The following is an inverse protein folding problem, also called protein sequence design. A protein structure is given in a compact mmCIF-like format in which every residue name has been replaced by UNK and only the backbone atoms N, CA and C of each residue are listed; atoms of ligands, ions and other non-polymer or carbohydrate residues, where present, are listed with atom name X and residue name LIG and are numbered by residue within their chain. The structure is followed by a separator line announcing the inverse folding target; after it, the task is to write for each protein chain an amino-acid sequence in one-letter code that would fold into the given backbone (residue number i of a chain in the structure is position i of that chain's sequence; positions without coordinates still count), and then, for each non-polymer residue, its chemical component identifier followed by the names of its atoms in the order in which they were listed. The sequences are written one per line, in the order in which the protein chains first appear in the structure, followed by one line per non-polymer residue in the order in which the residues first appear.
data_IF_639612956654
#
_entry.id   IF_639612956654
#
_cell.length_a   1.000
_cell.length_b   1.000
_cell.length_c   1.000
_cell.angle_alpha   90.00
_cell.angle_beta   90.00
_cell.angle_gamma   90.00
#
_symmetry.space_group_name_H-M   'P 1'
#
loop_
_entity.id
_entity.type
_entity.pdbx_description
1 polymer ?
#
# COMPACT_ATOMS: atom_id res chain seq x y z
N UNK A 1 31.09 35.77 35.70
CA UNK A 1 30.31 37.15 35.36
C UNK A 1 30.89 38.31 34.51
N UNK A 2 29.24 37.91 33.37
CA UNK A 2 29.21 38.93 32.54
C UNK A 2 28.08 37.88 31.01
N UNK A 3 27.19 39.30 31.34
CA UNK A 3 25.76 39.27 31.21
C UNK A 3 25.78 39.17 29.66
N UNK A 4 25.05 37.97 29.26
CA UNK A 4 24.00 38.17 27.77
C UNK A 4 22.42 38.28 27.57
N UNK A 5 22.07 39.88 27.55
CA UNK A 5 20.71 39.67 27.43
C UNK A 5 20.81 39.90 25.91
N UNK A 6 19.45 39.81 25.67
CA UNK A 6 18.37 40.11 24.31
C UNK A 6 18.24 38.44 23.75
N UNK A 7 16.94 38.19 24.28
CA UNK A 7 15.61 38.23 23.93
C UNK A 7 15.61 38.04 22.44
N UNK A 8 15.11 37.17 21.24
CA UNK A 8 13.74 37.42 20.39
C UNK A 8 12.88 36.10 20.77
N UNK A 9 11.87 36.56 21.21
CA UNK A 9 10.66 35.72 20.92
C UNK A 9 10.38 36.06 19.42
N UNK A 10 10.26 35.15 19.27
CA UNK A 10 8.91 34.82 17.52
C UNK A 10 8.02 33.69 17.75
N UNK A 11 7.33 33.48 18.40
CA UNK A 11 5.66 32.33 18.28
C UNK A 11 5.47 32.93 16.45
N UNK A 12 5.60 31.74 15.95
CA UNK A 12 4.73 31.27 14.95
C UNK A 12 4.16 29.93 15.11
N UNK A 13 3.54 30.17 15.87
CA UNK A 13 2.60 28.59 15.88
C UNK A 13 1.62 28.54 14.74
N UNK A 14 2.20 27.89 13.45
CA UNK A 14 1.54 28.04 12.37
C UNK A 14 0.89 26.47 12.39
N UNK A 15 -0.69 26.20 13.00
CA UNK A 15 -0.95 25.06 13.02
C UNK A 15 -1.84 25.12 11.97
N UNK A 16 -0.84 24.26 10.96
CA UNK A 16 -1.41 23.49 9.71
C UNK A 16 -1.97 22.27 10.04
N UNK A 17 -3.31 22.08 10.96
CA UNK A 17 -4.22 20.75 10.63
C UNK A 17 -4.62 20.80 8.95
N UNK A 18 -3.70 20.10 8.49
CA UNK A 18 -4.61 18.72 7.33
C UNK A 18 -5.37 17.57 8.14
N UNK A 19 -6.38 17.78 7.32
CA UNK A 19 -7.04 16.62 7.46
C UNK A 19 -6.18 15.79 6.97
N UNK A 20 -5.81 14.91 7.22
CA UNK A 20 -6.41 13.42 6.22
C UNK A 20 -6.10 12.27 6.68
N UNK A 21 -7.31 11.79 7.11
CA UNK A 21 -7.94 10.50 7.67
C UNK A 21 -7.37 9.63 7.62
N UNK A 22 -6.73 8.13 8.12
CA UNK A 22 -6.39 7.20 8.33
C UNK A 22 -6.31 6.54 6.85
N UNK A 23 -4.78 6.03 6.82
CA UNK A 23 -4.62 4.74 6.71
C UNK A 23 -4.38 3.86 7.78
N UNK A 24 -5.55 3.55 8.80
CA UNK A 24 -5.73 2.38 8.84
C UNK A 24 -5.66 1.20 8.24
N UNK A 25 -4.76 1.08 7.47
CA UNK A 25 -4.46 -0.40 6.86
C UNK A 25 -3.36 -1.99 7.61
N UNK A 26 -4.03 -1.65 9.13
CA UNK A 26 -3.22 -2.53 9.22
C UNK A 26 -3.97 -3.88 9.32
N UNK A 27 -3.57 -4.44 8.13
CA UNK A 27 -3.42 -5.86 8.71
C UNK A 27 -4.67 -7.09 9.33
N UNK A 28 -6.40 -6.45 8.56
CA UNK A 28 -7.08 -7.01 8.29
C UNK A 28 -6.66 -8.00 6.78
N UNK A 29 -6.90 -9.34 6.93
CA UNK A 29 -7.09 -9.89 5.46
C UNK A 29 -7.83 -9.47 4.52
N UNK A 30 -7.45 -9.15 3.37
CA UNK A 30 -8.23 -8.37 2.34
C UNK A 30 -9.27 -9.40 1.90
N UNK A 31 -10.64 -8.21 1.62
CA UNK A 31 -11.79 -9.34 1.09
C UNK A 31 -11.60 -9.84 0.02
N UNK A 32 -10.30 -10.00 -0.56
CA UNK A 32 -9.97 -10.71 -2.31
C UNK A 32 -8.75 -11.39 -2.07
N UNK A 33 -8.64 -11.89 -0.89
CA UNK A 33 -7.53 -13.04 -0.34
C UNK A 33 -8.17 -14.22 -0.90
N UNK A 34 -7.13 -15.17 -1.30
CA UNK A 34 -7.66 -16.36 -1.74
C UNK A 34 -6.47 -17.05 -1.24
N UNK A 35 -7.18 -18.70 -1.27
CA UNK A 35 -5.88 -19.31 -0.96
C UNK A 35 -4.64 -19.32 -1.70
N UNK A 36 -3.22 -19.19 -0.81
CA UNK A 36 -2.50 -19.15 -1.40
C UNK A 36 -2.03 -17.80 -1.69
N UNK A 37 -2.75 -16.51 -1.63
CA UNK A 37 -2.90 -15.28 -1.94
C UNK A 37 -3.00 -14.26 -1.15
N UNK A 38 -1.95 -13.14 -1.00
CA UNK A 38 -2.47 -12.40 0.10
C UNK A 38 -2.55 -10.46 -0.91
N UNK A 39 -3.66 -10.12 -0.83
CA UNK A 39 -4.15 -8.48 -1.77
C UNK A 39 -4.34 -7.42 -0.66
N UNK A 40 -3.94 -6.14 -1.24
CA UNK A 40 -4.14 -5.05 -0.40
C UNK A 40 -4.87 -4.32 -1.86
N UNK A 41 -5.30 -3.16 -1.08
CA UNK A 41 -6.04 -2.32 -2.00
C UNK A 41 -5.43 -0.44 -1.78
N UNK A 42 -4.40 -0.88 -2.68
CA UNK A 42 -4.02 0.76 -2.45
C UNK A 42 -4.05 1.67 -3.39
N UNK A 43 -4.80 2.99 -3.77
CA UNK A 43 -5.58 3.77 -4.71
C UNK A 43 -6.37 3.19 -5.09
N UNK A 44 -6.82 2.44 -4.76
CA UNK A 44 -8.34 1.75 -5.79
C UNK A 44 -7.55 0.68 -6.51
N UNK A 45 -6.53 0.01 -6.39
CA UNK A 45 -5.82 -1.22 -7.34
C UNK A 45 -5.73 -2.48 -6.37
N UNK A 46 -5.72 -3.30 -6.57
CA UNK A 46 -6.03 -4.40 -6.13
C UNK A 46 -4.06 -5.13 -6.46
N UNK A 47 -3.19 -4.96 -5.22
CA UNK A 47 -2.18 -5.49 -5.47
C UNK A 47 -2.26 -6.98 -4.67
N UNK A 48 -1.71 -8.21 -5.52
CA UNK A 48 -1.57 -9.38 -5.23
C UNK A 48 -0.44 -9.52 -5.02
N UNK A 49 -0.28 -10.62 -4.00
CA UNK A 49 1.39 -11.21 -3.56
C UNK A 49 0.76 -12.93 -3.47
N UNK A 50 1.60 -13.60 -3.45
CA UNK A 50 1.70 -14.83 -2.83
C UNK A 50 1.73 -14.99 -1.06
N UNK A 51 1.53 -15.40 -0.85
CA UNK A 51 1.48 -15.99 0.57
C UNK A 51 2.62 -15.72 1.54
N UNK A 52 3.55 -14.92 2.12
CA UNK A 52 4.61 -15.26 2.68
C UNK A 52 5.98 -14.72 1.86
N UNK A 53 5.51 -14.31 0.46
CA UNK A 53 6.98 -13.86 -0.76
C UNK A 53 7.28 -12.94 -0.39
N UNK A 54 8.53 -12.84 -0.46
CA UNK A 54 9.23 -11.36 -0.23
C UNK A 54 8.80 -9.99 -1.22
N UNK A 55 7.97 -10.12 -1.94
CA UNK A 55 7.44 -9.04 -2.52
C UNK A 55 6.71 -8.35 -1.84
N UNK A 56 5.54 -9.30 -0.99
CA UNK A 56 4.48 -8.92 0.32
C UNK A 56 5.55 -8.33 1.40
N UNK A 57 6.67 -8.99 1.61
CA UNK A 57 7.48 -8.39 2.44
C UNK A 57 8.03 -7.32 2.63
N UNK A 58 8.44 -6.98 1.36
CA UNK A 58 8.86 -5.87 0.54
C UNK A 58 8.00 -4.53 0.43
N UNK A 59 6.67 -5.45 -0.07
CA UNK A 59 5.51 -4.33 -0.50
C UNK A 59 5.38 -3.79 0.99
N UNK A 60 5.28 -4.32 2.05
CA UNK A 60 4.80 -3.69 3.90
C UNK A 60 5.87 -3.29 3.93
N UNK A 61 7.41 -2.93 4.02
CA UNK A 61 8.29 -2.12 4.35
C UNK A 61 8.42 -0.94 3.23
N UNK A 62 8.42 -1.33 2.13
CA UNK A 62 8.70 -0.32 1.06
C UNK A 62 7.88 0.04 0.18
N UNK A 63 6.53 -0.27 0.48
CA UNK A 63 5.58 0.52 -0.69
C UNK A 63 5.47 -0.75 -2.02
N UNK A 64 4.78 0.40 -3.14
CA UNK A 64 4.72 -0.05 -4.40
C UNK A 64 6.57 -0.95 -4.93
N UNK A 65 6.99 -2.04 -5.65
CA UNK A 65 7.64 -2.49 -5.96
C UNK A 65 8.18 -1.65 -7.17
N UNK A 66 9.80 -1.74 -7.71
CA UNK A 66 9.99 -1.05 -8.96
C UNK A 66 9.33 -1.47 -10.22
N UNK A 67 9.47 -3.00 -10.05
CA UNK A 67 9.02 -3.41 -10.98
C UNK A 67 7.34 -3.86 -10.58
N UNK A 68 6.71 -3.67 -11.74
CA UNK A 68 5.24 -4.03 -11.36
C UNK A 68 4.37 -4.37 -12.84
N UNK A 69 3.46 -5.57 -12.67
CA UNK A 69 2.68 -6.39 -14.06
C UNK A 69 1.28 -5.63 -13.18
N UNK A 70 0.66 -5.20 -14.76
CA UNK A 70 -0.70 -4.50 -14.38
C UNK A 70 -1.79 -5.64 -15.39
N UNK A 71 -2.93 -5.84 -14.92
CA UNK A 71 -4.45 -6.10 -16.21
C UNK A 71 -5.26 -5.06 -15.38
N UNK A 72 -5.57 -4.62 -16.29
CA UNK A 72 -6.55 -3.33 -16.11
C UNK A 72 -7.79 -4.47 -16.34
N UNK A 73 -9.04 -3.71 -15.08
CA UNK A 73 -10.26 -4.26 -15.42
C UNK A 73 -10.26 -5.55 -15.22
N UNK A 74 -9.21 -6.23 -15.02
CA UNK A 74 -9.30 -7.91 -14.20
C UNK A 74 -9.69 -8.32 -13.13
N UNK A 75 -10.06 -7.29 -12.53
CA UNK A 75 -9.68 -7.77 -10.45
C UNK A 75 -11.12 -7.38 -10.41
N UNK A 76 -12.12 -7.59 -9.21
CA UNK A 76 -13.08 -7.83 -8.70
C UNK A 76 -13.64 -6.30 -8.96
N UNK A 77 -14.68 -6.17 -9.43
CA UNK A 77 -16.25 -4.78 -9.83
C UNK A 77 -15.19 -4.62 -10.85
N UNK A 78 -14.25 -4.94 -11.48
CA UNK A 78 -13.68 -3.91 -12.73
C UNK A 78 -12.17 -3.34 -11.83
N UNK A 79 -12.07 -3.73 -11.03
CA UNK A 79 -10.25 -3.04 -10.09
C UNK A 79 -9.31 -3.62 -11.42
N UNK A 80 -8.27 -2.59 -11.28
CA UNK A 80 -6.71 -3.21 -11.60
C UNK A 80 -5.76 -3.88 -11.16
N UNK A 81 -5.62 -5.11 -11.27
CA UNK A 81 -4.40 -5.66 -10.89
C UNK A 81 -3.48 -5.47 -10.93
N UNK A 82 -2.70 -5.67 -10.02
CA UNK A 82 -0.70 -5.46 -10.12
C UNK A 82 0.06 -6.45 -9.25
N UNK A 83 0.96 -6.80 -9.81
CA UNK A 83 2.01 -8.17 -8.63
C UNK A 83 2.89 -7.87 -9.44
N UNK A 84 4.19 -7.46 -8.01
CA UNK A 84 5.49 -7.52 -8.56
C UNK A 84 6.15 -8.60 -10.07
N UNK A 85 5.09 -9.73 -10.09
CA UNK A 85 5.60 -10.62 -11.48
C UNK A 85 4.67 -10.99 -11.95
N UNK A 86 4.68 -11.62 -13.78
CA UNK A 86 3.50 -12.00 -14.41
C UNK A 86 3.30 -13.36 -13.60
N UNK A 87 4.16 -13.83 -12.85
CA UNK A 87 3.55 -15.18 -12.46
C UNK A 87 3.10 -15.38 -11.91
N UNK A 88 2.83 -14.39 -10.96
CA UNK A 88 1.92 -14.37 -9.36
C UNK A 88 0.85 -13.70 -9.91
N UNK A 89 0.84 -13.28 -10.80
CA UNK A 89 -0.52 -12.08 -11.82
C UNK A 89 -1.23 -13.09 -12.21
N UNK A 90 -0.82 -13.70 -13.07
CA UNK A 90 -1.60 -14.95 -13.92
C UNK A 90 -1.89 -15.79 -12.93
N UNK A 91 -1.71 -16.42 -12.22
CA UNK A 91 -2.03 -17.49 -11.32
C UNK A 91 -2.85 -16.61 -11.04
N UNK A 92 -2.97 -15.37 -10.29
CA UNK A 92 -4.43 -14.89 -9.18
C UNK A 92 -5.54 -14.99 -10.18
N UNK A 93 -5.41 -14.25 -11.50
CA UNK A 93 -6.38 -14.43 -12.23
C UNK A 93 -6.88 -15.71 -12.61
N UNK A 94 -6.33 -16.50 -12.90
CA UNK A 94 -6.59 -17.68 -13.52
C UNK A 94 -7.38 -18.32 -12.38
N UNK A 95 -6.93 -18.25 -10.76
CA UNK A 95 -7.67 -18.62 -9.67
C UNK A 95 -8.53 -18.35 -9.60
N UNK A 96 -8.95 -17.42 -10.03
CA UNK A 96 -10.40 -16.30 -9.47
C UNK A 96 -11.51 -16.55 -10.67
N UNK A 97 -11.17 -16.87 -11.86
CA UNK A 97 -11.79 -17.10 -13.35
C UNK A 97 -12.79 -18.38 -12.90
N UNK A 98 -12.14 -19.02 -12.24
CA UNK A 98 -12.76 -20.63 -11.79
C UNK A 98 -13.86 -20.68 -10.90
N UNK A 99 -14.27 -19.87 -10.15
CA UNK A 99 -15.64 -19.35 -9.90
C UNK A 99 -16.55 -18.93 -9.91
#
# INVERSE_FOLDING_TARGET
MKKNKLIIAALLAGSLSACSSMSSEDSMASKYDINGFTTKVEDGRLWVFEEGSKELEFFKEHGEPAKQFTNIGAGPNGMTVKSASQETLDKYLSATKSK
#
